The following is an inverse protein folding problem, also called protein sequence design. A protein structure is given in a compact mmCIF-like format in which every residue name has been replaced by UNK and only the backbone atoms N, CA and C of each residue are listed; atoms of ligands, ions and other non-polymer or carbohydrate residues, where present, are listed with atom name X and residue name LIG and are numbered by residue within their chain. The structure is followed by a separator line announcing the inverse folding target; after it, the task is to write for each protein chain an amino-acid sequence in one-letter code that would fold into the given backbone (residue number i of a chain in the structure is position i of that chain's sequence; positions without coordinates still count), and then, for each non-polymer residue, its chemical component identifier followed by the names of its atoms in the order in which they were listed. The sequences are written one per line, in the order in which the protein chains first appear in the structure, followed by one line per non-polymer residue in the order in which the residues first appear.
data_IF_404925968440
#
_entry.id   IF_404925968440
#
_cell.length_a   1.000
_cell.length_b   1.000
_cell.length_c   1.000
_cell.angle_alpha   90.00
_cell.angle_beta   90.00
_cell.angle_gamma   90.00
#
_symmetry.space_group_name_H-M   'P 1'
#
loop_
_entity.id
_entity.type
_entity.pdbx_description
1 polymer ?
#
# COMPACT_ATOMS: atom_id res chain seq x y z
N UNK A 1 2.27 1.90 -18.20
CA UNK A 1 3.23 1.95 -17.76
C UNK A 1 2.39 2.64 -16.45
N UNK A 2 2.98 2.44 -15.10
CA UNK A 2 2.22 2.57 -13.96
C UNK A 2 3.35 4.22 -12.85
N UNK A 3 2.96 5.01 -12.63
CA UNK A 3 3.41 5.50 -11.47
C UNK A 3 3.07 5.20 -9.79
N UNK A 4 4.06 5.06 -8.88
CA UNK A 4 3.55 5.01 -7.54
C UNK A 4 3.38 6.88 -6.97
N UNK A 5 2.42 7.36 -6.07
CA UNK A 5 2.90 8.94 -5.87
C UNK A 5 2.03 9.05 -4.88
N UNK A 6 2.59 10.09 -3.80
CA UNK A 6 1.50 9.96 -2.52
C UNK A 6 0.51 10.88 -3.18
N UNK A 7 -1.05 10.69 -2.08
CA UNK A 7 -2.06 11.30 -2.67
C UNK A 7 -2.60 12.48 -1.56
N UNK A 8 -1.85 13.60 -1.93
CA UNK A 8 -1.86 14.57 -1.36
C UNK A 8 -3.00 15.64 -0.59
N UNK A 9 -4.43 15.14 -1.70
CA UNK A 9 -5.38 16.21 -1.71
C UNK A 9 -6.64 14.92 -1.28
N UNK A 10 -7.25 15.52 -0.07
CA UNK A 10 -7.80 14.32 0.72
C UNK A 10 -9.35 14.07 -0.33
N UNK A 11 -10.15 15.05 -0.82
CA UNK A 11 -11.54 14.16 -1.78
C UNK A 11 -10.60 13.30 -3.12
N UNK A 12 -9.35 13.47 -3.51
CA UNK A 12 -8.77 12.73 -4.22
C UNK A 12 -8.57 11.21 -3.65
N UNK A 13 -8.06 11.45 -2.74
CA UNK A 13 -7.75 10.00 -1.56
C UNK A 13 -9.22 9.06 -1.27
N UNK A 14 -10.21 10.05 -1.03
CA UNK A 14 -11.40 9.46 -0.80
C UNK A 14 -12.36 8.78 -2.18
N UNK A 15 -12.21 9.71 -3.27
CA UNK A 15 -12.55 9.21 -4.33
C UNK A 15 -11.69 7.94 -5.01
N UNK A 16 -10.28 7.77 -4.90
CA UNK A 16 -9.38 6.34 -5.10
C UNK A 16 -9.85 5.33 -3.74
N UNK A 17 -10.37 5.82 -2.64
CA UNK A 17 -10.57 4.72 -1.83
C UNK A 17 -12.04 3.94 -2.46
N UNK A 18 -12.66 4.88 -2.91
CA UNK A 18 -14.43 4.54 -3.93
C UNK A 18 -13.86 3.79 -4.37
N UNK A 19 -12.99 3.80 -5.52
CA UNK A 19 -12.51 2.94 -6.58
C UNK A 19 -12.24 1.59 -6.62
N UNK A 20 -11.60 1.69 -5.59
CA UNK A 20 -10.93 0.56 -4.80
C UNK A 20 -11.69 -0.63 -3.33
N UNK A 21 -12.62 -0.07 -3.44
CA UNK A 21 -13.89 -0.71 -2.75
C UNK A 21 -12.83 -0.53 -0.94
N UNK A 22 -11.97 0.34 -0.94
CA UNK A 22 -11.96 0.41 0.53
C UNK A 22 -12.61 1.64 1.77
N UNK A 23 -12.30 1.57 3.26
CA UNK A 23 -12.74 2.79 3.97
C UNK A 23 -11.90 3.50 3.48
N UNK A 24 -12.10 4.80 3.90
CA UNK A 24 -11.44 6.16 3.56
C UNK A 24 -11.24 6.49 4.85
N UNK A 25 -10.27 6.92 5.12
CA UNK A 25 -9.58 7.06 6.90
C UNK A 25 -8.60 8.44 6.60
N UNK A 26 -9.62 9.51 7.05
CA UNK A 26 -9.41 11.01 6.53
C UNK A 26 -7.88 11.49 6.93
N UNK A 27 -7.69 10.93 8.37
CA UNK A 27 -5.84 11.36 8.93
C UNK A 27 -5.05 10.49 8.64
N UNK A 28 -5.20 9.32 7.34
CA UNK A 28 -4.14 8.56 7.00
C UNK A 28 -3.28 8.91 6.11
N UNK A 29 -1.95 8.56 5.79
CA UNK A 29 -1.57 9.13 4.50
C UNK A 29 -1.83 7.96 3.39
N UNK A 30 -1.72 8.60 2.37
CA UNK A 30 -2.37 7.40 1.34
C UNK A 30 -1.19 7.72 0.20
N UNK A 31 -0.56 6.27 -0.82
CA UNK A 31 -0.33 6.32 -1.55
C UNK A 31 -0.63 5.73 -2.88
N UNK A 32 -0.83 6.11 -3.90
CA UNK A 32 -1.78 5.44 -5.44
C UNK A 32 -0.78 4.81 -6.69
N UNK A 33 -0.98 3.53 -6.90
CA UNK A 33 -0.33 3.51 -8.41
C UNK A 33 -1.67 4.10 -9.36
N UNK A 34 -1.05 4.12 -10.60
CA UNK A 34 -1.65 4.89 -11.79
C UNK A 34 -1.04 5.00 -12.99
N UNK A 35 -1.89 4.40 -13.79
CA UNK A 35 -1.93 3.44 -15.25
C UNK A 35 -1.50 4.97 -16.17
N UNK A 36 -0.32 5.25 -16.27
CA UNK A 36 -0.07 6.44 -17.25
C UNK A 36 0.83 6.46 -19.04
N UNK A 37 0.16 7.04 -19.87
CA UNK A 37 0.98 7.09 -21.09
C UNK A 37 1.98 7.11 -21.28
N UNK A 38 2.35 8.38 -19.98
CA UNK A 38 3.82 9.28 -20.02
C UNK A 38 4.24 9.89 -18.82
N UNK A 39 5.18 10.51 -18.37
CA UNK A 39 5.46 10.33 -17.28
C UNK A 39 4.84 11.58 -17.07
N UNK A 40 4.68 12.40 -17.51
CA UNK A 40 3.54 14.11 -17.36
C UNK A 40 2.59 13.82 -17.63
N UNK A 41 1.99 12.50 -17.84
CA UNK A 41 0.32 12.35 -17.41
C UNK A 41 -0.44 12.47 -16.14
N UNK A 42 -1.42 13.17 -16.18
CA UNK A 42 -1.70 13.29 -14.70
C UNK A 42 -3.50 12.79 -15.18
N UNK A 43 -3.99 12.22 -15.98
CA UNK A 43 -5.27 12.05 -16.13
C UNK A 43 -5.00 10.31 -16.89
N UNK A 44 -4.03 9.44 -15.68
CA UNK A 44 -4.41 8.27 -15.55
C UNK A 44 -5.14 7.58 -14.72
N UNK A 45 -5.66 6.02 -14.98
CA UNK A 45 -6.52 5.21 -14.22
C UNK A 45 -6.13 4.82 -13.14
N UNK A 46 -6.40 4.64 -12.07
CA UNK A 46 -6.35 4.33 -10.59
C UNK A 46 -5.97 2.33 -11.06
N UNK A 47 -4.60 2.07 -10.55
CA UNK A 47 -4.70 0.80 -10.21
C UNK A 47 -4.85 0.29 -8.94
N UNK A 48 -4.53 1.26 -7.92
CA UNK A 48 -4.40 0.58 -6.83
C UNK A 48 -4.32 1.92 -5.57
N UNK A 49 -4.63 1.30 -4.48
CA UNK A 49 -4.04 2.66 -3.14
C UNK A 49 -3.36 1.72 -2.08
N UNK A 50 -2.77 1.98 -1.03
CA UNK A 50 -2.11 1.73 0.12
C UNK A 50 -2.56 3.02 0.74
N UNK A 51 -3.36 2.88 2.43
CA UNK A 51 -3.74 3.52 3.16
C UNK A 51 -3.12 3.59 4.09
N UNK A 52 -2.17 4.40 5.11
CA UNK A 52 -1.62 3.94 6.28
C UNK A 52 -0.93 5.25 7.05
N UNK A 53 -0.84 4.78 8.77
CA UNK A 53 -0.50 6.23 9.46
C UNK A 53 0.91 5.58 10.39
N UNK A 54 1.19 6.68 10.86
CA UNK A 54 2.57 6.49 11.57
C UNK A 54 3.17 7.05 13.09
N UNK A 55 1.28 7.76 13.50
CA UNK A 55 1.68 8.28 14.84
C UNK A 55 2.06 6.95 16.03
N UNK A 56 3.23 7.25 16.13
CA UNK A 56 3.70 6.41 17.52
C UNK A 56 4.24 4.72 17.01
N UNK A 57 2.74 4.16 16.31
CA UNK A 57 3.17 2.76 15.83
C UNK A 57 2.79 2.86 13.97
N UNK A 58 3.69 2.61 13.02
CA UNK A 58 3.31 2.29 11.73
C UNK A 58 2.30 1.45 11.61
N UNK A 59 1.18 1.64 11.22
CA UNK A 59 -0.06 0.74 10.53
C UNK A 59 -0.27 0.83 9.08
N UNK A 60 -0.88 -0.24 8.59
CA UNK A 60 -1.16 0.10 6.87
C UNK A 60 -2.44 -0.38 7.12
N UNK A 61 -3.65 0.39 6.55
CA UNK A 61 -4.54 0.50 6.64
C UNK A 61 -5.29 0.10 5.82
N UNK A 62 -4.89 -0.46 4.42
CA UNK A 62 -5.33 -1.04 3.53
C UNK A 62 -4.28 -1.18 2.62
N UNK A 63 -4.43 -2.07 1.59
CA UNK A 63 -3.59 -2.45 0.30
C UNK A 63 -4.53 -2.94 -0.79
N UNK A 64 -4.94 -2.13 -1.71
CA UNK A 64 -6.01 -2.67 -2.37
C UNK A 64 -5.90 -2.62 -3.88
N UNK A 65 -5.94 -3.33 -5.02
CA UNK A 65 -6.58 -2.90 -6.12
C UNK A 65 -7.53 -1.80 -6.68
N UNK A 66 -7.52 -1.51 -7.71
CA UNK A 66 -8.74 -1.01 -8.10
C UNK A 66 -9.79 -1.81 -8.39
N UNK A 67 -11.47 -2.04 -8.24
CA UNK A 67 -12.26 -3.43 -8.12
C UNK A 67 -11.96 -4.13 -9.54
N UNK A 68 -11.85 -3.40 -10.94
CA UNK A 68 -11.75 -3.57 -12.17
C UNK A 68 -10.60 -4.18 -12.56
N UNK A 69 -9.76 -4.20 -11.43
CA UNK A 69 -8.26 -4.84 -11.82
C UNK A 69 -7.71 -6.07 -11.43
N UNK A 70 -7.21 -6.58 -11.54
CA UNK A 70 -6.46 -8.15 -10.75
C UNK A 70 -5.04 -7.78 -11.37
N UNK A 71 -4.49 -6.67 -11.67
CA UNK A 71 -2.97 -6.50 -11.68
C UNK A 71 -2.33 -6.55 -10.33
N UNK A 72 -1.87 -7.75 -9.96
CA UNK A 72 -1.06 -7.70 -9.07
C UNK A 72 0.10 -6.92 -8.35
N UNK A 73 0.89 -6.72 -9.93
CA UNK A 73 2.34 -6.15 -9.82
C UNK A 73 2.62 -4.62 -9.56
N UNK A 74 1.82 -4.10 -9.95
CA UNK A 74 1.74 -2.50 -9.79
C UNK A 74 1.35 -2.41 -8.04
N UNK A 75 0.23 -3.37 -7.76
CA UNK A 75 -0.11 -3.30 -6.45
C UNK A 75 0.86 -3.86 -5.10
N UNK A 76 1.38 -4.56 -5.59
CA UNK A 76 2.98 -4.92 -4.89
C UNK A 76 4.23 -4.04 -4.97
N UNK A 77 4.45 -3.66 -6.24
CA UNK A 77 5.69 -2.22 -6.30
C UNK A 77 4.83 -1.16 -5.40
N UNK A 78 3.33 -0.75 -5.64
CA UNK A 78 3.18 0.17 -4.43
C UNK A 78 3.46 0.07 -2.92
N UNK A 79 3.21 -1.41 -2.33
CA UNK A 79 3.27 -1.54 -1.26
C UNK A 79 4.84 -1.49 -0.48
N UNK A 80 5.62 -2.00 -1.49
CA UNK A 80 6.58 -2.17 -1.55
C UNK A 80 7.57 -0.49 -1.09
N UNK A 81 7.15 0.00 -2.27
CA UNK A 81 7.52 1.45 -2.19
C UNK A 81 6.69 2.04 -0.68
N UNK A 82 5.71 1.59 -0.04
CA UNK A 82 5.24 2.19 1.08
C UNK A 82 6.30 1.95 2.22
N UNK A 83 6.46 0.84 1.74
CA UNK A 83 7.77 -0.08 3.35
C UNK A 83 8.67 0.48 2.84
N UNK A 84 9.24 0.79 2.04
CA UNK A 84 10.57 1.28 1.82
C UNK A 84 10.47 2.58 2.19
N UNK A 85 9.36 3.79 1.81
CA UNK A 85 9.33 4.86 2.60
C UNK A 85 9.42 4.86 3.64
N UNK A 86 8.54 4.14 5.21
CA UNK A 86 8.42 3.94 6.07
C UNK A 86 9.62 3.34 6.82
N UNK A 87 10.41 2.69 6.10
CA UNK A 87 12.10 2.48 6.48
C UNK A 87 12.92 3.45 7.12
N UNK A 88 12.67 4.18 5.46
CA UNK A 88 14.00 5.60 5.41
C UNK A 88 12.74 6.31 6.69
N UNK A 89 11.47 6.55 6.47
CA UNK A 89 11.81 7.42 7.62
C UNK A 89 12.15 6.86 9.15
N UNK A 90 12.88 5.67 8.99
CA UNK A 90 13.29 5.16 10.54
C UNK A 90 12.45 4.44 11.02
N UNK A 91 11.10 3.96 10.69
CA UNK A 91 10.44 2.40 11.50
C UNK A 91 11.08 1.27 11.22
N UNK A 92 11.08 0.78 12.61
CA UNK A 92 11.35 -0.57 12.36
C UNK A 92 10.51 -1.85 12.41
N UNK A 93 9.20 -1.43 12.82
CA UNK A 93 8.03 -2.23 12.28
C UNK A 93 6.70 -1.84 11.42
N UNK A 94 5.95 -2.45 11.21
CA UNK A 94 5.17 -2.35 10.14
C UNK A 94 4.11 -3.16 10.37
N UNK A 95 2.68 -2.59 10.93
CA UNK A 95 1.24 -3.87 11.11
C UNK A 95 0.50 -3.66 10.13
N UNK A 96 -0.38 -4.47 9.94
CA UNK A 96 -1.79 -4.30 9.27
C UNK A 96 -2.93 -5.27 9.57
N UNK A 97 -4.23 -5.20 10.43
CA UNK A 97 -5.30 -5.88 10.58
C UNK A 97 -5.25 -7.16 9.15
N UNK A 98 -4.99 -8.27 9.22
CA UNK A 98 -5.69 -9.29 8.61
C UNK A 98 -6.92 -9.30 7.91
N UNK A 99 -7.96 -8.24 8.04
CA UNK A 99 -9.31 -8.17 7.28
C UNK A 99 -8.99 -7.17 6.05
N UNK A 100 -8.02 -6.14 6.39
CA UNK A 100 -7.63 -5.16 5.44
C UNK A 100 -6.97 -5.34 4.62
N UNK A 101 -5.99 -6.62 4.03
CA UNK A 101 -5.22 -6.57 3.47
C UNK A 101 -5.22 -8.17 2.81
N UNK A 102 -5.25 -8.12 1.49
CA UNK A 102 -5.33 -9.91 1.06
C UNK A 102 -4.65 -10.52 1.79
N UNK A 103 -4.26 -11.60 1.87
CA UNK A 103 -3.01 -12.76 2.49
C UNK A 103 -2.35 -12.64 1.71
N UNK A 104 -2.68 -12.38 0.50
CA UNK A 104 -1.39 -12.62 -1.07
C UNK A 104 -0.62 -11.61 -1.00
N UNK A 105 -1.09 -10.48 -0.94
CA UNK A 105 -0.43 -9.15 -0.84
C UNK A 105 0.56 -8.94 0.13
N UNK A 106 0.07 -9.40 1.53
CA UNK A 106 0.81 -9.43 3.01
C UNK A 106 1.96 -10.44 3.00
N UNK A 107 1.63 -11.71 2.60
CA UNK A 107 3.03 -12.33 1.81
C UNK A 107 3.77 -12.49 1.25
N UNK A 108 3.98 -11.79 -0.04
CA UNK A 108 4.21 -11.41 -1.14
C UNK A 108 5.27 -10.12 -0.91
N UNK A 109 4.76 -9.35 -0.07
CA UNK A 109 5.83 -8.12 1.16
C UNK A 109 6.40 -8.55 1.97
N UNK A 110 6.29 -10.00 1.89
CA UNK A 110 7.18 -10.54 3.86
C UNK A 110 6.46 -10.23 5.07
N UNK A 111 5.23 -9.68 5.04
CA UNK A 111 4.33 -9.78 6.46
C UNK A 111 4.54 -11.25 7.01
N UNK A 112 4.51 -11.56 8.57
CA UNK A 112 4.58 -13.27 9.28
C UNK A 112 2.88 -12.27 9.88
N UNK A 113 2.28 -13.50 9.27
CA UNK A 113 0.75 -13.39 10.33
C UNK A 113 0.98 -13.76 11.51
N UNK A 114 0.30 -13.07 12.51
CA UNK A 114 -0.16 -13.63 14.16
C UNK A 114 -1.25 -13.15 14.35
N UNK A 115 -2.53 -14.60 14.74
CA UNK A 115 -4.07 -14.08 15.08
C UNK A 115 -4.22 -13.19 14.02
N UNK A 116 -4.50 -11.73 14.32
CA UNK A 116 -5.53 -11.00 13.84
C UNK A 116 -4.78 -9.78 12.99
N UNK A 117 -3.78 -10.34 13.33
CA UNK A 117 -2.50 -9.14 12.48
C UNK A 117 -1.28 -9.76 11.33
N UNK A 118 -1.24 -8.88 10.18
CA UNK A 118 0.39 -9.38 10.04
C UNK A 118 1.24 -7.85 10.09
N UNK A 119 2.67 -8.95 10.60
CA UNK A 119 3.96 -7.59 11.13
C UNK A 119 4.37 -8.06 10.29
N UNK A 120 5.58 -6.97 10.04
CA UNK A 120 6.87 -6.94 9.28
C UNK A 120 7.92 -6.13 9.92
N UNK A 121 9.27 -6.89 10.57
CA UNK A 121 10.41 -6.10 10.75
C UNK A 121 10.97 -5.53 9.83
N UNK A 122 11.09 -3.68 9.50
CA UNK A 122 11.30 -3.28 8.38
C UNK A 122 13.63 -3.21 8.66
N UNK A 123 13.77 -3.89 9.88
CA UNK A 123 14.98 -3.70 10.20
C UNK A 123 15.69 -5.02 9.10
N UNK A 124 14.88 -6.20 8.86
CA UNK A 124 15.39 -7.57 8.51
C UNK A 124 15.62 -7.23 7.17
N UNK A 125 16.89 -7.71 6.78
CA UNK A 125 17.30 -7.21 5.06
C UNK A 125 15.96 -8.38 4.63
N UNK A 126 15.53 -7.81 3.90
CA UNK A 126 14.17 -8.51 2.70
C UNK A 126 14.81 -9.43 2.07
N UNK A 127 14.91 -11.18 2.93
CA UNK A 127 14.80 -11.97 2.10
C UNK A 127 14.13 -12.77 1.20
N UNK A 128 14.72 -12.30 0.07
CA UNK A 128 14.09 -13.16 -1.20
C UNK A 128 14.68 -14.41 -1.03
N UNK A 129 13.80 -15.30 -1.07
CA UNK A 129 14.10 -16.67 -0.47
C UNK A 129 13.33 -17.53 0.32
N UNK A 130 12.89 -18.12 -0.96
CA UNK A 130 12.60 -19.71 -0.95
C UNK A 130 11.08 -20.00 -0.70
N UNK A 131 10.24 -20.18 -1.36
CA UNK A 131 9.60 -21.28 -1.52
C UNK A 131 10.06 -22.62 -2.69
#
# INVERSE_FOLDING_TARGET
MFKVSAVEVKESQKNICRICGTEYIPDSFAYAAIDIASPDDTDGEVIGICQFSFTGKCIIHCLAPAMDRESDEAVLILGFSVLEFLRRCGFSEVSANTANIKKEYALRLGFRQTDDKYILDLTAGRACGGH
#
